data_IF_799049928562
#
_entry.id   IF_799049928562
#
_cell.length_a   1.000
_cell.length_b   1.000
_cell.length_c   1.000
_cell.angle_alpha   90.00
_cell.angle_beta   90.00
_cell.angle_gamma   90.00
#
_symmetry.space_group_name_H-M   'P 1'
#
loop_
_entity.id
_entity.type
_entity.pdbx_description
1 polymer ?
#
# COMPACT_ATOMS: atom_id res chain seq x y z
N UNK A 1 2.17 15.33 9.45
CA UNK A 1 2.10 14.24 10.76
C UNK A 1 1.55 13.13 10.34
N UNK A 2 2.11 12.73 11.36
CA UNK A 2 1.56 11.30 11.70
C UNK A 2 0.41 10.78 12.44
N UNK A 3 -0.35 9.68 12.05
CA UNK A 3 -1.76 9.38 13.17
C UNK A 3 -1.23 7.78 12.88
N UNK A 4 -1.32 7.36 14.34
CA UNK A 4 -1.74 6.10 14.72
C UNK A 4 -2.95 5.13 14.36
N UNK A 5 -3.04 4.26 13.88
CA UNK A 5 -4.09 3.07 13.51
C UNK A 5 -4.30 2.26 13.89
N UNK A 6 -5.10 1.27 14.47
CA UNK A 6 -5.12 0.07 14.44
C UNK A 6 -5.65 -1.13 13.29
N UNK A 7 -5.18 -1.69 12.66
CA UNK A 7 -5.95 -2.61 11.83
C UNK A 7 -5.95 -4.13 12.23
N UNK A 8 -6.76 -5.02 11.86
CA UNK A 8 -6.32 -6.36 11.64
C UNK A 8 -6.10 -6.68 10.34
N UNK A 9 -5.13 -7.58 10.46
CA UNK A 9 -5.22 -7.95 9.06
C UNK A 9 -4.96 -9.73 9.37
N UNK A 10 -5.41 -10.64 8.15
CA UNK A 10 -5.72 -12.17 8.03
C UNK A 10 -4.01 -12.40 8.39
N UNK A 11 -4.29 -13.88 8.69
CA UNK A 11 -3.12 -14.70 9.10
C UNK A 11 -2.12 -14.63 8.50
N UNK A 12 -2.48 -14.83 7.22
CA UNK A 12 -1.51 -15.45 5.62
C UNK A 12 -0.67 -13.73 5.37
N UNK A 13 -1.39 -12.67 5.51
CA UNK A 13 -0.80 -10.95 5.12
C UNK A 13 0.38 -11.04 6.23
N UNK A 14 -0.03 -11.53 7.90
CA UNK A 14 0.74 -11.03 9.03
C UNK A 14 1.73 -11.71 9.04
N UNK A 15 1.80 -12.99 7.70
CA UNK A 15 3.26 -14.18 8.07
C UNK A 15 3.64 -13.02 6.86
N UNK A 16 3.22 -12.93 5.55
CA UNK A 16 3.66 -12.52 4.10
C UNK A 16 4.82 -10.59 5.24
N UNK A 17 4.08 -9.84 5.86
CA UNK A 17 4.81 -8.86 6.59
C UNK A 17 6.11 -8.93 7.42
N UNK A 18 5.78 -10.26 7.84
CA UNK A 18 6.85 -10.60 8.83
C UNK A 18 7.87 -10.90 8.13
N UNK A 19 7.80 -12.34 7.09
CA UNK A 19 8.77 -12.43 5.99
C UNK A 19 9.49 -11.52 5.09
N UNK A 20 8.39 -10.17 4.83
CA UNK A 20 8.95 -9.09 3.84
C UNK A 20 10.32 -8.21 5.11
N UNK A 21 9.82 -8.07 6.85
CA UNK A 21 10.75 -7.44 7.50
C UNK A 21 12.17 -8.48 8.00
N UNK A 22 11.86 -9.90 7.94
CA UNK A 22 12.90 -10.95 7.98
C UNK A 22 13.80 -10.80 7.17
N UNK A 23 13.49 -10.66 5.85
CA UNK A 23 14.58 -10.70 4.52
C UNK A 23 15.50 -9.39 4.63
N UNK A 24 14.94 -8.15 5.34
CA UNK A 24 15.68 -7.10 5.29
C UNK A 24 15.48 -6.33 4.39
N UNK A 25 13.93 -6.64 3.53
CA UNK A 25 13.50 -5.44 2.66
C UNK A 25 13.07 -3.90 3.46
N UNK A 26 12.62 -4.34 4.38
CA UNK A 26 11.97 -3.38 5.09
C UNK A 26 12.59 -3.28 6.75
N UNK A 27 12.61 -1.97 7.09
CA UNK A 27 12.23 -2.08 9.03
C UNK A 27 11.74 -2.44 9.61
N UNK A 28 10.35 -2.47 9.51
CA UNK A 28 9.15 -2.80 10.18
C UNK A 28 8.36 -3.39 10.23
N UNK A 29 6.84 -3.55 10.39
CA UNK A 29 5.59 -3.69 9.82
C UNK A 29 5.40 -2.64 9.70
N UNK A 30 4.85 -1.70 10.17
CA UNK A 30 4.51 -0.28 9.78
C UNK A 30 4.98 0.32 8.95
N UNK A 31 6.59 -0.04 8.49
CA UNK A 31 7.17 0.28 6.61
C UNK A 31 6.48 -0.45 5.61
N UNK A 32 6.46 -2.05 5.75
CA UNK A 32 5.56 -2.51 4.86
C UNK A 32 4.05 -2.54 4.85
N UNK A 33 3.59 -2.07 5.84
CA UNK A 33 2.52 -1.61 5.10
C UNK A 33 2.54 0.13 4.78
N UNK A 34 3.01 0.81 5.06
CA UNK A 34 2.92 2.12 4.41
C UNK A 34 3.70 1.74 2.94
N UNK A 35 4.45 1.17 2.41
CA UNK A 35 4.85 1.18 0.94
C UNK A 35 3.77 0.44 0.34
N UNK A 36 3.31 -0.62 0.74
CA UNK A 36 2.22 -0.95 0.37
C UNK A 36 0.80 0.13 -0.21
N UNK A 37 1.01 0.74 0.50
CA UNK A 37 -0.79 1.73 0.63
C UNK A 37 -0.11 3.23 0.17
N UNK A 38 1.00 3.10 -0.04
CA UNK A 38 1.87 4.18 -1.16
C UNK A 38 1.68 3.78 -2.54
N UNK A 39 1.61 2.42 -2.37
CA UNK A 39 1.49 1.74 -3.75
C UNK A 39 0.24 1.54 -4.52
N UNK A 40 -0.47 1.41 -3.45
CA UNK A 40 -2.06 1.42 -3.72
C UNK A 40 -2.70 3.07 -4.27
N UNK A 41 -2.11 3.78 -3.40
CA UNK A 41 -2.80 5.22 -3.52
C UNK A 41 -2.30 5.66 -5.15
N UNK A 42 -1.39 5.03 -5.91
CA UNK A 42 -0.39 5.39 -6.65
C UNK A 42 -1.84 4.97 -7.85
N UNK A 43 -1.55 3.68 -7.62
CA UNK A 43 -2.28 3.13 -8.59
C UNK A 43 -3.55 3.88 -8.83
N UNK A 44 -4.16 4.02 -7.42
CA UNK A 44 -5.49 4.29 -7.94
C UNK A 44 -5.85 5.88 -8.25
N UNK A 45 -4.89 6.52 -7.88
CA UNK A 45 -4.52 7.75 -8.98
C UNK A 45 -4.24 7.85 -10.33
N UNK A 46 -3.65 7.14 -10.51
CA UNK A 46 -3.38 6.76 -11.94
C UNK A 46 -4.40 6.03 -13.07
N UNK A 47 -5.52 5.30 -12.28
CA UNK A 47 -6.13 4.64 -12.81
C UNK A 47 -7.73 5.84 -12.81
N UNK A 48 -7.41 6.32 -11.64
CA UNK A 48 -8.62 7.61 -11.82
C UNK A 48 -8.34 8.65 -13.32
N UNK A 49 -6.95 8.94 -12.96
CA UNK A 49 -6.34 10.14 -14.28
C UNK A 49 -6.89 9.43 -15.69
N UNK A 50 -6.81 7.98 -15.72
CA UNK A 50 -6.97 7.26 -17.22
C UNK A 50 -8.32 7.45 -17.22
N UNK A 51 -9.48 7.41 -16.11
CA UNK A 51 -10.54 6.90 -16.36
C UNK A 51 -11.06 8.96 -16.69
N UNK A 52 -10.45 9.98 -16.24
CA UNK A 52 -10.82 10.94 -16.78
C UNK A 52 -10.52 11.40 -17.93
N UNK A 53 -9.08 10.47 -18.49
CA UNK A 53 -8.34 11.30 -20.13
C UNK A 53 -9.20 10.67 -20.95
N UNK A 54 -9.98 9.28 -20.41
CA UNK A 54 -11.07 8.44 -21.15
C UNK A 54 -12.51 9.22 -21.08
N UNK A 55 -12.71 9.69 -20.70
CA UNK A 55 -14.39 10.78 -20.76
C UNK A 55 -13.64 11.79 -21.36
N UNK A 56 -12.69 12.11 -21.20
CA UNK A 56 -12.59 13.97 -21.75
C UNK A 56 -12.19 13.49 -23.61
N UNK A 57 -12.03 12.43 -23.45
CA UNK A 57 -11.13 12.06 -24.85
C UNK A 57 -12.29 12.67 -26.29
N UNK A 58 -11.13 13.32 -27.04
CA UNK A 58 -11.57 13.40 -28.60
C UNK A 58 -13.10 13.19 -28.90
#
# INVERSE_FOLDING_TARGET
MSKQIAVRLADDLVEFVDDVVGSGKERSRAAVVARALERERRRMVAARDAEILAATGP
#
